data_IF_813912092826
#
_entry.id   IF_813912092826
#
_cell.length_a   1.000
_cell.length_b   1.000
_cell.length_c   1.000
_cell.angle_alpha   90.00
_cell.angle_beta   90.00
_cell.angle_gamma   90.00
#
_symmetry.space_group_name_H-M   'P 1'
#
loop_
_entity.id
_entity.type
_entity.pdbx_description
1 polymer ?
#
# COMPACT_ATOMS: atom_id res chain seq x y z
N UNK A 1 9.61 34.75 -11.11
CA UNK A 1 10.46 33.69 -11.61
C UNK A 1 9.62 32.02 -10.56
N UNK A 2 9.06 32.68 -9.56
CA UNK A 2 8.18 31.42 -8.91
C UNK A 2 7.25 30.03 -9.55
N UNK A 3 6.72 30.58 -10.51
CA UNK A 3 5.75 29.90 -11.41
C UNK A 3 6.20 28.76 -12.17
N UNK A 4 7.64 28.44 -12.60
CA UNK A 4 8.23 27.91 -13.55
C UNK A 4 8.59 26.69 -12.74
N UNK A 5 9.15 26.59 -11.27
CA UNK A 5 10.01 25.92 -10.75
C UNK A 5 8.36 24.77 -10.32
N UNK A 6 7.30 25.55 -9.72
CA UNK A 6 6.46 24.79 -9.14
C UNK A 6 5.60 23.55 -9.99
N UNK A 7 5.59 24.03 -11.47
CA UNK A 7 5.36 23.25 -12.73
C UNK A 7 6.10 22.10 -13.36
N UNK A 8 7.92 22.07 -12.71
CA UNK A 8 8.62 21.51 -12.91
C UNK A 8 8.52 19.93 -11.97
N UNK A 9 8.39 20.40 -10.83
CA UNK A 9 8.44 19.57 -9.37
C UNK A 9 6.79 18.78 -9.44
N UNK A 10 5.86 19.34 -9.61
CA UNK A 10 4.73 18.89 -9.96
C UNK A 10 4.42 17.47 -11.44
N UNK A 11 5.56 18.05 -12.30
CA UNK A 11 5.26 16.86 -13.52
C UNK A 11 6.80 16.37 -12.97
N UNK A 12 7.25 16.02 -12.50
CA UNK A 12 8.46 15.10 -12.10
C UNK A 12 7.90 14.19 -10.73
N UNK A 13 6.94 14.78 -10.02
CA UNK A 13 5.77 13.88 -9.08
C UNK A 13 5.14 12.97 -9.98
N UNK A 14 4.37 13.66 -11.34
CA UNK A 14 3.34 13.20 -11.70
C UNK A 14 4.33 11.57 -12.60
N UNK A 15 5.90 11.87 -12.87
CA UNK A 15 6.33 10.65 -13.99
C UNK A 15 6.60 9.83 -12.82
N UNK A 16 7.25 9.74 -11.59
CA UNK A 16 7.64 9.20 -10.70
C UNK A 16 6.72 8.36 -10.30
N UNK A 17 5.57 8.44 -10.45
CA UNK A 17 3.57 7.74 -10.00
C UNK A 17 3.77 6.96 -11.01
N UNK A 18 3.48 7.26 -12.25
CA UNK A 18 3.70 6.14 -13.13
C UNK A 18 5.04 5.35 -13.40
N UNK A 19 6.22 5.56 -13.25
CA UNK A 19 7.23 4.78 -13.02
C UNK A 19 6.98 3.56 -12.01
N UNK A 20 6.81 4.58 -10.72
CA UNK A 20 6.44 3.11 -9.72
C UNK A 20 5.35 2.52 -10.15
N UNK A 21 4.40 2.57 -10.87
CA UNK A 21 3.14 1.86 -11.07
C UNK A 21 4.28 0.77 -12.27
N UNK A 22 4.53 1.34 -13.50
CA UNK A 22 4.94 0.29 -14.20
C UNK A 22 6.35 -0.66 -13.50
N UNK A 23 6.82 -0.06 -12.35
CA UNK A 23 7.91 -1.23 -11.62
C UNK A 23 7.17 -1.92 -10.77
N UNK A 24 5.93 -1.88 -10.36
CA UNK A 24 5.00 -2.72 -9.77
C UNK A 24 4.42 -4.05 -10.70
N UNK A 25 4.21 -3.45 -11.87
CA UNK A 25 3.36 -4.19 -13.03
C UNK A 25 4.48 -5.67 -13.63
N UNK A 26 6.06 -4.64 -13.32
CA UNK A 26 7.35 -5.64 -14.08
C UNK A 26 7.06 -6.55 -13.14
N UNK A 27 7.34 -6.42 -11.68
CA UNK A 27 7.26 -7.50 -10.46
C UNK A 27 5.99 -8.18 -10.90
N UNK A 28 4.89 -8.02 -11.46
CA UNK A 28 3.80 -9.31 -11.36
C UNK A 28 2.68 -8.41 -10.61
N UNK A 29 2.93 -7.16 -10.20
CA UNK A 29 2.02 -6.72 -9.06
C UNK A 29 1.15 -5.78 -9.52
N UNK A 30 -0.19 -6.26 -9.61
CA UNK A 30 -1.39 -5.55 -9.96
C UNK A 30 -1.20 -4.22 -9.29
N UNK A 31 -1.96 -3.24 -10.22
CA UNK A 31 -1.86 -1.91 -9.90
C UNK A 31 -3.22 -0.91 -10.13
N UNK A 32 -3.85 -0.43 -9.16
CA UNK A 32 -4.74 0.56 -9.50
C UNK A 32 -5.00 1.80 -9.22
N UNK A 33 -5.39 3.10 -9.69
CA UNK A 33 -5.35 4.48 -9.43
C UNK A 33 -5.72 4.81 -8.12
N UNK A 34 -5.11 5.06 -6.97
CA UNK A 34 -5.51 6.13 -5.57
C UNK A 34 -6.19 7.20 -5.75
N UNK A 35 -7.15 7.51 -4.92
CA UNK A 35 -7.19 9.04 -4.64
C UNK A 35 -5.89 9.33 -3.78
N UNK A 36 -5.58 10.58 -4.03
CA UNK A 36 -4.55 11.50 -3.58
C UNK A 36 -4.97 12.39 -2.86
N UNK A 37 -4.13 13.45 -2.18
CA UNK A 37 -4.13 15.00 -1.38
C UNK A 37 -4.31 15.89 -3.05
N UNK A 38 -5.52 16.79 -2.63
CA UNK A 38 -5.37 18.12 -3.88
C UNK A 38 -4.59 18.74 -3.73
N UNK A 39 -4.11 19.17 -4.65
CA UNK A 39 -2.57 20.31 -4.68
C UNK A 39 -3.64 21.88 -4.24
N UNK A 40 -4.41 21.95 -3.96
CA UNK A 40 -5.07 23.20 -3.60
C UNK A 40 -6.71 22.95 -2.94
N UNK A 41 -7.13 23.85 -1.57
CA UNK A 41 -7.89 23.61 -1.12
C UNK A 41 -7.61 23.21 0.78
N UNK A 42 -8.85 22.63 0.98
CA UNK A 42 -8.82 22.08 2.60
C UNK A 42 -9.06 20.76 2.67
N UNK A 43 -9.52 20.36 0.85
CA UNK A 43 -9.62 18.90 1.23
C UNK A 43 -8.54 17.85 1.55
N UNK A 44 -8.54 17.16 2.18
CA UNK A 44 -7.88 16.22 2.71
C UNK A 44 -8.00 14.71 1.73
N UNK A 45 -8.45 14.66 0.60
CA UNK A 45 -9.13 13.62 -0.91
C UNK A 45 -9.14 14.79 -1.69
N UNK A 46 -9.11 13.55 -2.84
CA UNK A 46 -9.59 14.17 -4.36
C UNK A 46 -10.93 13.00 -4.61
N UNK A 47 -11.33 12.69 -3.56
CA UNK A 47 -13.10 12.17 -4.08
C UNK A 47 -13.70 13.19 -3.65
N UNK A 48 -15.20 13.12 -3.96
CA UNK A 48 -16.19 13.78 -3.82
C UNK A 48 -16.71 13.45 -2.36
N UNK A 49 -16.13 12.67 -1.53
CA UNK A 49 -16.85 12.30 -0.29
C UNK A 49 -16.45 13.01 0.90
N UNK A 50 -17.45 13.97 1.31
CA UNK A 50 -17.29 14.52 2.56
C UNK A 50 -17.15 13.64 4.02
N UNK A 51 -15.85 13.73 4.54
CA UNK A 51 -15.82 13.37 5.73
C UNK A 51 -15.20 11.89 5.04
N UNK A 52 -14.00 11.08 4.63
CA UNK A 52 -13.80 10.65 3.62
C UNK A 52 -12.68 9.95 4.66
N UNK A 53 -13.16 8.50 4.73
CA UNK A 53 -12.69 7.91 5.92
C UNK A 53 -11.39 7.15 5.84
N UNK A 54 -10.68 7.21 4.66
CA UNK A 54 -9.49 6.79 4.28
C UNK A 54 -8.69 7.73 3.33
N UNK A 55 -8.45 8.94 4.11
CA UNK A 55 -8.10 10.18 3.22
C UNK A 55 -6.70 9.65 2.30
N UNK A 56 -7.00 10.03 0.54
CA UNK A 56 -5.71 9.86 -0.37
C UNK A 56 -5.31 8.43 -0.24
N UNK A 57 -5.94 7.50 0.45
CA UNK A 57 -5.71 6.01 0.89
C UNK A 57 -6.19 4.82 -0.06
N UNK A 58 -7.59 4.92 -0.52
CA UNK A 58 -8.22 4.27 -1.08
C UNK A 58 -8.16 4.37 -2.55
N UNK A 59 -8.50 3.38 -3.49
CA UNK A 59 -8.95 3.27 -4.84
C UNK A 59 -9.79 4.65 -5.30
N UNK A 60 -9.81 5.37 -6.26
CA UNK A 60 -10.73 5.54 -7.37
C UNK A 60 -12.01 5.61 -7.63
N UNK A 61 -12.30 3.93 -7.37
CA UNK A 61 -13.59 3.53 -7.85
C UNK A 61 -13.81 1.74 -7.44
N UNK A 62 -14.93 2.23 -6.62
CA UNK A 62 -15.31 0.58 -6.14
C UNK A 62 -14.86 -0.18 -6.81
N UNK A 63 -14.72 -0.66 -8.46
CA UNK A 63 -14.89 -1.87 -9.26
C UNK A 63 -13.34 -2.35 -8.80
N UNK A 64 -12.57 -1.74 -8.40
CA UNK A 64 -11.07 -1.93 -8.20
C UNK A 64 -10.86 -2.98 -8.37
N UNK A 65 -11.64 -3.76 -7.92
CA UNK A 65 -11.00 -5.39 -8.05
C UNK A 65 -11.12 -6.14 -9.01
N UNK A 66 -11.72 -5.41 -9.94
CA UNK A 66 -11.99 -6.27 -11.58
C UNK A 66 -10.96 -5.32 -12.64
N UNK A 67 -10.41 -3.80 -12.00
CA UNK A 67 -9.92 -3.51 -13.17
C UNK A 67 -8.36 -3.18 -12.87
N UNK A 68 -7.98 -3.29 -11.38
CA UNK A 68 -6.40 -3.60 -11.40
C UNK A 68 -5.71 -4.77 -12.08
N UNK A 69 -4.28 -4.27 -12.68
CA UNK A 69 -3.81 -4.86 -13.32
C UNK A 69 -2.52 -4.55 -13.21
N UNK A 70 -1.40 -5.47 -13.71
CA UNK A 70 -0.29 -5.75 -14.17
C UNK A 70 0.26 -4.88 -16.13
N UNK A 71 -0.81 -5.03 -16.70
CA UNK A 71 -0.58 -4.15 -17.75
C UNK A 71 -0.05 -3.28 -17.93
N UNK A 72 1.05 -3.07 -18.62
CA UNK A 72 1.86 -1.86 -18.60
C UNK A 72 0.97 -0.89 -19.59
N UNK A 73 0.61 -1.09 -20.44
CA UNK A 73 -0.42 -0.06 -21.72
C UNK A 73 -1.67 0.15 -21.01
N UNK A 74 -2.34 -0.47 -20.03
CA UNK A 74 -3.45 -0.05 -18.85
C UNK A 74 -2.68 0.78 -17.95
N UNK A 75 -1.57 0.25 -17.31
CA UNK A 75 -0.90 1.35 -16.47
C UNK A 75 -0.51 2.71 -17.16
N UNK A 76 -0.08 2.92 -18.09
CA UNK A 76 0.36 3.94 -18.86
C UNK A 76 -0.82 5.07 -19.42
N UNK A 77 -2.04 4.60 -19.43
CA UNK A 77 -3.14 4.95 -19.98
C UNK A 77 -3.84 5.45 -18.36
N UNK A 78 -4.37 4.83 -17.21
CA UNK A 78 -4.71 5.46 -16.17
C UNK A 78 -3.64 6.47 -15.33
N UNK A 79 -2.45 6.66 -15.76
CA UNK A 79 -1.84 7.58 -15.21
C UNK A 79 -1.65 8.46 -16.10
N UNK A 80 -1.97 8.78 -17.67
CA UNK A 80 -1.73 9.90 -18.33
C UNK A 80 -2.81 10.89 -18.21
N UNK A 81 -4.31 10.26 -17.90
CA UNK A 81 -5.31 10.46 -17.14
C UNK A 81 -5.68 10.54 -16.02
N UNK A 82 -4.96 10.04 -15.21
CA UNK A 82 -4.92 10.60 -13.59
C UNK A 82 -3.31 10.57 -13.11
N UNK A 83 -2.47 11.96 -13.62
CA UNK A 83 -1.39 11.76 -12.86
C UNK A 83 -0.88 12.01 -11.93
N UNK A 84 -1.48 12.55 -10.78
CA UNK A 84 -1.75 12.80 -9.29
C UNK A 84 -2.07 11.78 -8.71
N UNK A 85 -3.24 10.61 -9.14
CA UNK A 85 -3.16 9.03 -8.58
C UNK A 85 -2.33 8.69 -7.72
N UNK A 86 -2.51 8.76 -7.11
CA UNK A 86 -2.22 7.30 -5.78
C UNK A 86 -1.87 5.90 -6.03
N UNK A 87 -0.60 5.11 -5.68
CA UNK A 87 -0.91 3.97 -6.47
C UNK A 87 -1.70 3.16 -4.92
N UNK A 88 -2.22 1.73 -5.49
CA UNK A 88 -3.09 1.40 -4.78
C UNK A 88 -2.60 -0.61 -5.59
N UNK A 89 -2.40 -1.37 -4.17
CA UNK A 89 -1.93 -2.61 -4.76
C UNK A 89 -2.55 -3.62 -3.60
N UNK A 90 -3.42 -4.40 -4.56
CA UNK A 90 -4.56 -5.55 -4.28
C UNK A 90 -3.73 -6.31 -3.51
N UNK A 91 -3.97 -6.52 -2.59
CA UNK A 91 -3.82 -7.83 -1.52
C UNK A 91 -4.41 -9.02 -1.68
N UNK A 92 -3.65 -10.29 -1.18
CA UNK A 92 -4.19 -11.65 -1.44
C UNK A 92 -4.42 -12.02 -2.96
N UNK A 93 -3.41 -11.34 -3.47
CA UNK A 93 -3.37 -11.96 -4.93
C UNK A 93 -1.75 -12.54 -4.92
N UNK A 94 -1.17 -11.73 -5.09
CA UNK A 94 0.48 -11.98 -5.38
C UNK A 94 1.09 -12.06 -3.91
N UNK A 95 0.79 -11.18 -2.75
CA UNK A 95 1.10 -11.30 -1.78
C UNK A 95 -0.24 -10.30 -0.68
N UNK A 96 0.14 -11.11 0.56
CA UNK A 96 -0.30 -10.03 1.91
C UNK A 96 -0.04 -9.29 2.63
N UNK A 97 -0.13 -8.27 3.49
CA UNK A 97 0.02 -7.32 4.14
C UNK A 97 0.10 -7.58 5.91
N UNK A 98 0.71 -7.13 6.37
CA UNK A 98 0.58 -7.05 7.57
C UNK A 98 0.94 -5.36 8.08
N UNK A 99 0.19 -5.10 8.24
CA UNK A 99 -0.07 -3.13 8.71
C UNK A 99 0.16 -3.12 10.06
N UNK A 100 1.26 -2.47 10.55
CA UNK A 100 1.30 -2.35 12.35
C UNK A 100 1.64 -0.62 12.10
N UNK A 101 1.56 -0.56 14.00
CA UNK A 101 2.58 0.50 14.05
C UNK A 101 3.73 0.69 14.23
N UNK A 102 4.27 1.77 13.88
CA UNK A 102 5.55 2.54 12.98
C UNK A 102 6.31 1.73 14.29
N UNK A 103 6.19 2.31 15.18
CA UNK A 103 7.16 1.71 16.91
C UNK A 103 7.20 0.14 16.77
N UNK A 104 6.06 -0.64 16.80
CA UNK A 104 5.96 -2.27 16.87
C UNK A 104 6.76 -2.37 15.34
N UNK A 105 6.60 -2.08 13.92
CA UNK A 105 7.64 -2.85 12.94
C UNK A 105 8.70 -2.11 13.04
N UNK A 106 9.08 -0.91 14.41
CA UNK A 106 10.54 -0.96 14.06
C UNK A 106 10.62 -1.73 15.07
N UNK A 107 10.52 -2.12 15.98
CA UNK A 107 11.17 -3.34 17.08
C UNK A 107 10.89 -4.80 16.32
N UNK A 108 10.21 -5.19 15.36
CA UNK A 108 9.81 -6.36 14.75
C UNK A 108 10.95 -6.47 14.07
N UNK A 109 11.31 -5.37 13.06
CA UNK A 109 13.04 -5.31 12.54
C UNK A 109 14.40 -4.96 12.82
N UNK A 110 14.58 -4.83 14.24
CA UNK A 110 15.58 -4.79 14.90
C UNK A 110 15.42 -6.63 15.75
N UNK A 111 14.19 -7.23 15.73
CA UNK A 111 14.36 -8.66 16.34
C UNK A 111 14.60 -9.54 15.04
N UNK A 112 13.98 -9.28 14.48
CA UNK A 112 14.36 -9.75 12.67
C UNK A 112 15.87 -10.03 12.48
N UNK A 113 16.81 -8.72 12.52
CA UNK A 113 18.04 -8.21 12.01
C UNK A 113 18.65 -9.04 13.19
N UNK A 114 18.42 -9.08 14.87
CA UNK A 114 19.45 -10.01 15.51
C UNK A 114 19.39 -11.36 15.50
N UNK A 115 17.79 -11.87 15.07
CA UNK A 115 17.38 -13.35 15.24
C UNK A 115 17.95 -14.06 13.37
N UNK A 116 18.41 -13.56 12.12
CA UNK A 116 18.55 -13.54 11.01
C UNK A 116 16.91 -14.16 10.36
N UNK A 117 15.78 -13.51 11.06
CA UNK A 117 14.84 -14.30 10.16
C UNK A 117 14.26 -13.67 8.76
N UNK A 118 13.55 -14.54 8.17
CA UNK A 118 13.67 -13.60 6.46
C UNK A 118 12.70 -12.61 6.66
N UNK A 119 12.63 -12.09 5.92
CA UNK A 119 11.98 -10.71 6.05
C UNK A 119 11.36 -10.09 4.65
N UNK A 120 10.36 -9.95 4.00
CA UNK A 120 9.91 -9.43 2.95
C UNK A 120 9.97 -7.74 2.91
N UNK A 121 9.86 -7.24 1.52
CA UNK A 121 9.35 -5.44 1.37
C UNK A 121 9.15 -5.23 2.45
N UNK A 122 9.32 -3.99 3.10
CA UNK A 122 8.79 -2.92 3.95
C UNK A 122 8.54 -1.82 3.51
N UNK A 123 7.30 -1.28 3.70
CA UNK A 123 7.00 0.13 3.01
C UNK A 123 6.77 0.96 4.81
N UNK A 124 7.03 2.40 5.13
CA UNK A 124 6.29 3.08 5.57
C UNK A 124 5.37 4.02 4.93
N UNK A 125 4.25 4.05 5.85
CA UNK A 125 3.03 5.21 5.80
C UNK A 125 3.66 6.40 6.69
N UNK A 126 4.09 6.97 6.03
CA UNK A 126 4.41 7.89 6.80
C UNK A 126 5.24 7.50 8.24
N UNK A 127 4.90 8.11 9.20
CA UNK A 127 5.61 7.71 10.65
C UNK A 127 5.02 7.31 11.33
N UNK A 128 3.70 6.51 11.21
CA UNK A 128 2.54 6.27 11.72
C UNK A 128 2.77 4.45 11.47
N UNK A 129 2.60 4.29 10.50
CA UNK A 129 2.90 2.48 10.64
C UNK A 129 3.81 1.99 9.10
N UNK A 130 3.70 1.07 9.18
CA UNK A 130 4.54 -0.10 8.54
C UNK A 130 4.20 -1.51 8.19
N UNK A 131 4.23 -0.96 7.14
CA UNK A 131 3.11 -2.66 6.16
C UNK A 131 4.65 -3.77 5.40
N UNK A 132 4.19 -4.56 6.10
CA UNK A 132 5.39 -6.04 5.68
C UNK A 132 4.68 -7.00 5.18
N UNK A 133 5.49 -6.96 3.01
CA UNK A 133 4.80 -8.03 2.05
C UNK A 133 5.28 -9.22 2.60
N UNK A 134 4.08 -10.22 2.31
CA UNK A 134 4.29 -11.34 2.82
C UNK A 134 4.18 -12.01 1.99
N UNK A 135 4.23 -13.85 1.76
CA UNK A 135 3.76 -14.72 0.73
C UNK A 135 2.08 -14.58 1.10
N UNK A 136 1.45 -14.67 0.25
CA UNK A 136 0.16 -14.88 0.19
C UNK A 136 -0.29 -16.17 1.14
N UNK A 137 -0.76 -17.07 1.56
CA UNK A 137 -1.45 -17.90 2.23
C UNK A 137 -1.97 -18.99 1.37
N UNK A 138 -2.13 -18.86 -0.17
CA UNK A 138 -2.60 -19.59 -1.32
C UNK A 138 -4.02 -18.87 -1.76
N UNK A 139 -4.13 -19.15 -2.70
CA UNK A 139 -5.63 -19.20 -3.40
C UNK A 139 -5.53 -20.16 -3.76
N UNK A 140 -6.48 -21.65 -2.66
CA UNK A 140 -6.45 -22.67 -2.92
C UNK A 140 -7.52 -22.44 -4.55
N UNK A 141 -7.03 -23.91 -5.56
CA UNK A 141 -7.59 -24.18 -6.26
C UNK A 141 -8.81 -24.44 -6.00
N UNK A 142 -9.40 -24.63 -5.54
CA UNK A 142 -11.09 -24.73 -4.46
C UNK A 142 -11.32 -23.89 -3.59
N UNK A 143 -12.14 -23.35 -4.33
CA UNK A 143 -12.52 -22.13 -3.68
C UNK A 143 -13.89 -21.62 -2.49
N UNK A 144 -14.00 -23.22 -1.85
CA UNK A 144 -14.74 -23.49 -0.68
C UNK A 144 -14.45 -23.52 0.68
N UNK A 145 -12.79 -23.61 0.71
CA UNK A 145 -12.06 -23.79 2.12
C UNK A 145 -11.93 -22.24 2.31
N UNK A 146 -12.26 -21.38 2.38
CA UNK A 146 -11.47 -19.99 2.87
C UNK A 146 -12.58 -19.20 4.21
N UNK A 147 -11.81 -19.15 5.04
CA UNK A 147 -12.31 -17.91 6.49
C UNK A 147 -11.99 -16.70 5.53
N UNK A 148 -12.90 -15.95 5.62
CA UNK A 148 -12.55 -14.59 4.76
C UNK A 148 -12.38 -13.93 6.54
N UNK A 149 -11.02 -13.91 6.90
CA UNK A 149 -10.70 -13.17 7.90
C UNK A 149 -10.86 -11.56 7.64
N UNK A 150 -12.31 -11.53 8.13
CA UNK A 150 -12.76 -10.25 8.68
C UNK A 150 -12.00 -9.71 9.79
N UNK A 151 -10.52 -9.97 10.07
CA UNK A 151 -9.69 -9.04 11.08
C UNK A 151 -9.67 -7.88 10.34
N UNK A 152 -10.38 -6.61 10.75
CA UNK A 152 -9.94 -5.49 9.98
C UNK A 152 -10.41 -4.74 9.13
N UNK A 153 -10.60 -5.50 8.03
CA UNK A 153 -10.35 -5.94 6.16
C UNK A 153 -11.67 -5.15 5.87
N UNK A 154 -12.62 -3.57 6.66
CA UNK A 154 -12.81 -2.84 6.00
C UNK A 154 -12.18 -1.43 6.25
N UNK A 155 -12.49 -0.46 6.13
CA UNK A 155 -11.59 1.14 6.52
C UNK A 155 -12.73 1.18 7.29
N UNK A 156 -12.17 1.17 9.23
CA UNK A 156 -13.01 0.80 10.15
C UNK A 156 -11.71 2.05 10.57
N UNK A 157 -11.53 2.71 10.42
CA UNK A 157 -10.94 4.07 10.29
C UNK A 157 -9.33 3.90 11.52
N UNK A 158 -8.30 4.54 10.98
CA UNK A 158 -7.08 4.30 11.30
C UNK A 158 -6.67 4.49 13.31
N UNK A 159 -7.85 5.33 13.36
CA UNK A 159 -8.43 5.85 14.42
C UNK A 159 -8.99 4.77 15.36
N UNK A 160 -9.60 3.87 14.84
CA UNK A 160 -10.55 2.84 15.92
C UNK A 160 -9.54 1.28 16.13
N UNK A 161 -8.95 1.15 15.37
CA UNK A 161 -7.62 0.12 15.53
C UNK A 161 -6.62 0.06 15.35
N UNK A 162 -5.55 0.56 16.72
CA UNK A 162 -4.78 1.25 16.62
C UNK A 162 -3.86 -0.36 16.74
N UNK A 163 -3.87 -1.04 16.39
CA UNK A 163 -3.40 -2.72 16.36
C UNK A 163 -2.63 -3.27 15.01
N UNK A 164 -2.00 -4.33 15.30
CA UNK A 164 -2.02 -4.81 13.90
C UNK A 164 -3.41 -5.29 13.06
N UNK A 165 -2.97 -5.21 11.46
CA UNK A 165 -3.88 -5.62 10.32
C UNK A 165 -3.41 -6.86 9.56
N UNK A 166 -3.94 -7.45 9.32
CA UNK A 166 -3.90 -8.19 7.94
C UNK A 166 -3.98 -8.35 7.14
N UNK A 167 -3.99 -7.33 5.82
CA UNK A 167 -4.82 -7.28 4.19
C UNK A 167 -4.02 -8.47 3.64
N UNK A 168 -5.17 -9.25 3.19
CA UNK A 168 -5.08 -10.24 2.57
C UNK A 168 -6.35 -10.14 1.37
N UNK A 169 -6.99 -11.46 1.03
CA UNK A 169 -8.24 -11.12 0.14
C UNK A 169 -9.15 -10.20 0.36
N UNK A 170 -9.28 -9.25 -0.98
CA UNK A 170 -10.68 -8.46 -0.78
C UNK A 170 -10.13 -7.08 -0.34
N UNK A 171 -8.66 -6.92 0.15
CA UNK A 171 -8.47 -5.63 0.54
C UNK A 171 -6.94 -5.12 -0.23
N UNK A 172 -6.71 -4.29 -0.06
CA UNK A 172 -5.43 -3.36 -0.61
C UNK A 172 -4.92 -2.43 0.14
N UNK A 173 -3.65 -2.25 -0.13
CA UNK A 173 -2.53 -1.14 0.28
C UNK A 173 -2.24 -0.07 -0.88
N UNK A 174 -1.90 1.35 0.33
CA UNK A 174 -0.87 2.31 -0.84
C UNK A 174 0.37 1.99 -0.84
N UNK A 175 1.10 1.66 -1.94
CA UNK A 175 2.34 1.70 -2.07
C UNK A 175 3.09 2.83 -2.24
N UNK A 176 4.30 2.95 -1.95
CA UNK A 176 5.45 4.12 -2.11
C UNK A 176 5.42 4.43 -3.63
N UNK A 177 5.61 5.58 -4.48
CA UNK A 177 5.98 6.87 -3.51
C UNK A 177 4.64 7.63 -3.35
N UNK A 178 3.60 6.82 -2.67
CA UNK A 178 1.89 7.66 -2.80
C UNK A 178 2.42 8.77 -1.76
N UNK A 179 1.47 9.81 -1.88
CA UNK A 179 1.35 10.77 -0.96
C UNK A 179 0.03 10.81 -0.08
N UNK A 180 0.40 10.81 1.30
CA UNK A 180 -0.50 10.52 2.13
C UNK A 180 -1.64 12.05 2.70
N UNK A 181 -2.97 11.81 3.34
CA UNK A 181 -3.37 13.14 3.75
C UNK A 181 -2.78 14.26 4.90
N UNK A 182 -1.63 13.33 5.30
CA UNK A 182 -1.04 14.22 6.36
C UNK A 182 0.01 15.39 5.12
N UNK A 183 0.48 14.73 4.21
CA UNK A 183 1.35 15.27 3.21
C UNK A 183 2.32 14.57 3.41
N UNK A 184 2.89 13.62 4.28
CA UNK A 184 3.92 12.53 3.86
C UNK A 184 4.06 11.72 3.08
N UNK A 185 4.67 11.12 2.55
CA UNK A 185 4.95 9.95 1.38
C UNK A 185 5.07 9.15 2.21
N UNK A 186 4.49 7.86 1.04
CA UNK A 186 4.53 6.31 1.88
C UNK A 186 6.52 5.84 0.93
N UNK A 187 6.92 5.38 1.60
CA UNK A 187 8.56 5.33 1.77
C UNK A 187 8.74 3.53 1.46
N UNK A 188 9.56 2.99 0.90
CA UNK A 188 10.64 1.61 1.21
C UNK A 188 11.21 1.69 2.30
N UNK A 189 11.43 1.45 3.37
CA UNK A 189 12.14 0.98 4.56
C UNK A 189 13.09 -0.12 3.96
N UNK A 190 12.45 -1.29 3.54
CA UNK A 190 12.93 -2.28 2.46
C UNK A 190 12.16 -2.16 1.41
N UNK A 191 13.06 -2.31 0.45
CA UNK A 191 12.44 -2.41 -1.18
C UNK A 191 12.10 -3.28 -1.61
N UNK A 192 11.37 -4.17 -2.35
CA UNK A 192 11.29 -5.16 -3.12
C UNK A 192 13.02 -5.64 -3.96
N UNK A 193 13.45 -6.90 -4.00
CA UNK A 193 14.28 -7.26 -4.34
C UNK A 193 14.12 -8.56 -5.56
N UNK A 194 13.03 -8.62 -5.87
CA UNK A 194 12.46 -9.71 -6.26
C UNK A 194 12.86 -11.18 -5.76
N UNK A 195 13.43 -11.25 -4.72
CA UNK A 195 13.37 -12.15 -3.76
C UNK A 195 12.13 -12.57 -3.20
N UNK A 196 11.84 -14.40 -2.61
CA UNK A 196 10.58 -14.72 -2.88
C UNK A 196 9.72 -14.04 -1.22
N UNK A 197 8.71 -13.91 -1.34
CA UNK A 197 8.31 -13.09 0.12
C UNK A 197 8.05 -14.44 1.29
N UNK A 198 8.12 -14.00 2.37
CA UNK A 198 8.62 -14.85 3.45
C UNK A 198 7.12 -15.32 3.58
N UNK A 199 7.17 -16.39 4.75
CA UNK A 199 5.94 -17.14 4.87
C UNK A 199 5.52 -16.17 6.29
N UNK A 200 4.20 -16.18 5.66
CA UNK A 200 3.12 -14.94 6.68
C UNK A 200 3.50 -15.45 8.27
N UNK A 201 3.26 -16.53 8.43
CA UNK A 201 3.50 -16.74 9.94
C UNK A 201 4.30 -16.95 10.94
N UNK A 202 5.32 -17.16 10.29
CA UNK A 202 6.47 -16.92 10.39
C UNK A 202 6.58 -15.47 10.97
N UNK A 203 6.15 -14.33 10.11
CA UNK A 203 6.37 -12.64 10.72
C UNK A 203 5.22 -12.79 11.58
N UNK A 204 4.13 -13.36 11.54
CA UNK A 204 3.25 -12.81 12.36
C UNK A 204 3.43 -13.18 13.59
N UNK A 205 3.83 -14.15 14.02
CA UNK A 205 5.00 -14.57 14.84
C UNK A 205 5.72 -13.30 16.00
N UNK A 206 6.54 -12.88 14.79
CA UNK A 206 7.23 -11.61 15.84
C UNK A 206 6.64 -10.18 15.55
N UNK A 207 5.50 -10.38 14.51
CA UNK A 207 5.20 -8.91 15.09
C UNK A 207 3.92 -8.99 16.13
N UNK A 208 3.22 -9.90 16.31
CA UNK A 208 2.13 -10.22 17.49
C UNK A 208 2.85 -9.89 19.22
N UNK A 209 4.47 -10.23 19.12
CA UNK A 209 4.62 -9.84 20.33
C UNK A 209 5.41 -8.37 20.09
N UNK A 210 5.30 -7.67 19.37
CA UNK A 210 6.11 -6.27 19.28
C UNK A 210 4.66 -5.01 19.13
N UNK A 211 3.44 -5.67 18.49
CA UNK A 211 2.24 -5.17 19.09
C UNK A 211 1.54 -4.98 20.84
N UNK A 212 2.32 -5.43 21.22
CA UNK A 212 1.74 -6.09 23.05
C UNK A 212 2.22 -4.82 23.48
#
# INVERSE_FOLDING_TARGET
MLAVSGNRRQRAARDRMASAALEYAAMGWPCFPGAHPPAAGDRSCSCDRIGCPDPAAHPVSATWKHQASADPDRIRRWWSQRPQANIILPTGRVFDVFDVPAAAGEAALDRIGREDLPVGPVASLGDERHLFFVATRGAPADEDEWWSCHLDTSPETVAETPGMRWHCRDSYVVAPPSVLASGKEAAWVRPPRGEPLPDPLRLLEVLADSCE
#
